data_IF_956262527904
#
_entry.id   IF_956262527904
#
_cell.length_a   1.000
_cell.length_b   1.000
_cell.length_c   1.000
_cell.angle_alpha   90.00
_cell.angle_beta   90.00
_cell.angle_gamma   90.00
#
_symmetry.space_group_name_H-M   'P 1'
#
loop_
_entity.id
_entity.type
_entity.pdbx_description
1 polymer ?
#
# COMPACT_ATOMS: atom_id res chain seq x y z
N UNK A 1 7.47 16.87 -14.76
CA UNK A 1 6.38 15.68 -14.02
C UNK A 1 7.03 15.12 -13.15
N UNK A 2 6.62 15.82 -11.75
CA UNK A 2 6.86 14.71 -10.08
C UNK A 2 5.76 15.07 -9.52
N UNK A 3 5.20 13.61 -9.71
CA UNK A 3 3.66 13.89 -8.94
C UNK A 3 3.35 12.28 -8.61
N UNK A 4 4.23 11.36 -8.60
CA UNK A 4 4.27 10.18 -8.05
C UNK A 4 5.89 10.40 -6.97
N UNK A 5 5.69 10.37 -6.18
CA UNK A 5 7.09 9.64 -4.86
C UNK A 5 7.06 8.29 -5.03
N UNK A 6 8.46 8.51 -5.98
CA UNK A 6 9.45 7.15 -6.76
C UNK A 6 8.91 5.69 -6.12
N UNK A 7 8.95 6.03 -4.79
CA UNK A 7 9.03 4.73 -3.77
C UNK A 7 7.41 3.92 -3.93
N UNK A 8 6.82 4.04 -4.37
CA UNK A 8 5.34 3.74 -4.73
C UNK A 8 4.75 3.15 -5.76
N UNK A 9 6.02 3.55 -6.85
CA UNK A 9 5.92 2.60 -8.37
C UNK A 9 5.80 1.31 -8.24
N UNK A 10 5.11 0.49 -9.27
CA UNK A 10 5.20 -0.93 -9.12
C UNK A 10 6.35 -1.24 -9.92
N UNK A 11 6.54 -2.98 -9.65
CA UNK A 11 8.18 -3.17 -10.37
C UNK A 11 7.69 -2.95 -12.17
N UNK A 12 6.34 -3.43 -12.69
CA UNK A 12 5.93 -3.26 -13.87
C UNK A 12 5.92 -1.79 -14.79
N UNK A 13 5.91 -0.64 -13.92
CA UNK A 13 5.96 0.49 -14.57
C UNK A 13 7.07 1.34 -14.41
N UNK A 14 8.55 0.73 -13.71
CA UNK A 14 9.90 0.60 -13.70
C UNK A 14 10.01 0.47 -14.65
N UNK A 15 9.86 -1.15 -14.52
CA UNK A 15 10.13 -1.32 -16.00
C UNK A 15 9.85 -0.78 -17.30
N UNK A 16 9.10 -0.05 -17.69
CA UNK A 16 8.15 0.54 -19.17
C UNK A 16 7.35 -0.80 -19.35
N UNK A 17 6.69 -1.70 -18.63
CA UNK A 17 5.93 -3.24 -19.13
C UNK A 17 4.24 -2.35 -19.27
N UNK A 18 3.94 -2.84 -19.61
CA UNK A 18 1.98 -3.51 -19.64
C UNK A 18 1.75 -3.07 -18.28
N UNK A 19 1.41 -2.41 -17.77
CA UNK A 19 0.79 -2.24 -16.09
C UNK A 19 -1.34 -2.35 -16.84
N UNK A 20 -1.85 -2.89 -15.35
CA UNK A 20 -3.40 -2.34 -15.19
C UNK A 20 -3.40 -2.15 -13.70
N UNK A 21 -5.09 -1.93 -13.61
CA UNK A 21 -5.34 -1.38 -12.37
C UNK A 21 -4.72 -1.75 -10.87
N UNK A 22 -3.83 -3.09 -11.34
CA UNK A 22 -2.98 -3.99 -10.38
C UNK A 22 -2.09 -3.00 -9.45
N UNK A 23 -1.39 -1.94 -9.94
CA UNK A 23 -1.09 -0.63 -9.62
C UNK A 23 -0.94 -0.29 -8.87
N UNK A 24 -2.38 -0.25 -8.26
CA UNK A 24 -3.25 0.20 -7.24
C UNK A 24 -2.98 -0.18 -6.14
N UNK A 25 -2.96 -1.47 -6.48
CA UNK A 25 -2.76 -2.63 -5.22
C UNK A 25 -1.41 -2.90 -4.79
N UNK A 26 -0.84 -2.38 -5.73
CA UNK A 26 0.71 -2.36 -5.27
C UNK A 26 0.83 -1.27 -4.25
N UNK A 27 0.62 -0.17 -4.59
CA UNK A 27 0.53 1.55 -4.45
C UNK A 27 -0.11 1.02 -2.78
N UNK A 28 -1.46 0.83 -2.60
CA UNK A 28 -1.52 0.48 -1.37
C UNK A 28 -1.08 -0.78 -0.44
N UNK A 29 -0.32 -1.44 -0.74
CA UNK A 29 0.69 -2.34 0.08
C UNK A 29 1.39 -1.48 0.21
N UNK A 30 2.26 -0.41 -0.02
CA UNK A 30 4.04 0.24 -0.06
C UNK A 30 3.28 1.38 1.18
N UNK A 31 1.71 2.20 0.66
CA UNK A 31 1.68 2.89 2.11
C UNK A 31 1.31 1.84 3.02
N UNK A 32 0.50 0.75 3.29
CA UNK A 32 -0.02 0.09 4.08
C UNK A 32 1.20 -0.37 5.02
N UNK A 33 2.14 -0.55 4.43
CA UNK A 33 3.71 -0.93 4.99
C UNK A 33 4.43 0.13 5.87
N UNK A 34 3.95 1.54 4.85
CA UNK A 34 4.63 2.44 5.45
C UNK A 34 4.00 2.97 7.08
N UNK A 35 2.16 2.89 7.08
CA UNK A 35 1.60 3.35 7.91
C UNK A 35 1.91 1.94 9.25
N UNK A 36 2.39 0.79 9.05
CA UNK A 36 2.71 0.15 10.07
C UNK A 36 4.35 0.04 10.64
N UNK A 37 5.18 0.54 10.29
CA UNK A 37 6.83 0.43 10.03
C UNK A 37 7.48 1.90 9.59
N UNK A 38 6.46 2.80 9.58
CA UNK A 38 7.11 4.31 9.66
C UNK A 38 8.22 4.36 8.55
N UNK A 39 8.78 3.75 7.19
CA UNK A 39 9.31 3.89 6.38
C UNK A 39 8.81 2.99 5.30
N UNK A 40 8.81 3.16 3.88
CA UNK A 40 8.52 2.25 2.47
C UNK A 40 9.16 1.07 2.67
N UNK A 41 8.62 0.24 2.07
CA UNK A 41 9.27 -0.97 2.01
C UNK A 41 10.28 -1.00 1.29
N UNK A 42 10.40 -0.29 0.32
CA UNK A 42 12.06 -0.13 -0.62
C UNK A 42 12.69 0.80 -0.44
N UNK A 43 13.18 1.64 0.26
CA UNK A 43 13.75 2.76 0.45
C UNK A 43 15.05 3.25 0.36
N UNK A 44 15.40 3.80 -0.39
CA UNK A 44 17.02 4.09 -0.53
C UNK A 44 17.54 5.63 -1.30
N UNK A 45 18.01 6.52 -0.82
CA UNK A 45 18.39 7.82 -1.13
C UNK A 45 18.66 7.99 -2.87
N UNK A 46 19.20 7.09 -3.36
CA UNK A 46 19.30 6.55 -4.63
C UNK A 46 18.89 5.85 -5.44
N UNK A 47 18.23 6.65 -6.48
CA UNK A 47 16.92 6.07 -6.63
C UNK A 47 17.20 4.47 -7.82
N UNK A 48 18.41 4.99 -8.29
CA UNK A 48 18.73 3.50 -8.94
C UNK A 48 18.59 2.43 -7.80
N UNK A 49 18.78 2.59 -6.86
CA UNK A 49 19.29 1.23 -6.17
C UNK A 49 17.82 0.62 -5.49
N UNK A 50 16.73 2.64 -5.10
CA UNK A 50 15.92 1.70 -4.65
C UNK A 50 14.90 1.07 -6.03
N UNK A 51 14.96 1.78 -6.89
CA UNK A 51 14.13 0.96 -8.26
C UNK A 51 14.92 -0.80 -8.65
N UNK A 52 16.17 -0.89 -8.17
CA UNK A 52 16.42 -2.14 -8.30
C UNK A 52 15.78 -3.07 -7.09
N UNK A 53 15.75 -2.55 -6.15
CA UNK A 53 15.38 -3.09 -4.97
C UNK A 53 13.87 -3.12 -5.13
N UNK A 54 13.03 -2.33 -5.49
CA UNK A 54 11.32 -2.28 -5.87
C UNK A 54 11.53 -3.80 -7.29
N UNK A 55 12.39 -3.39 -7.68
CA UNK A 55 12.06 -4.98 -9.26
C UNK A 55 12.48 -6.29 -8.65
N UNK A 56 13.50 -6.06 -7.85
CA UNK A 56 14.38 -7.49 -7.61
C UNK A 56 14.56 -8.31 -6.36
N UNK A 57 14.63 -7.41 -5.09
CA UNK A 57 14.57 -7.65 -3.98
C UNK A 57 13.34 -8.04 -3.24
N UNK A 58 13.60 -9.25 -2.46
CA UNK A 58 12.33 -9.80 -1.64
C UNK A 58 12.20 -8.80 -0.61
N UNK A 59 10.42 -8.48 -0.04
CA UNK A 59 9.57 -8.04 1.23
C UNK A 59 10.62 -8.36 2.41
N UNK A 60 11.22 -7.89 3.07
CA UNK A 60 11.39 -7.70 4.88
C UNK A 60 10.75 -7.65 5.40
N UNK A 61 10.15 -8.38 6.30
CA UNK A 61 8.95 -7.94 6.90
C UNK A 61 9.64 -8.53 8.98
N UNK A 62 9.36 -7.39 9.70
CA UNK A 62 10.08 -7.16 10.74
C UNK A 62 9.24 -8.19 11.69
N UNK A 63 10.05 -9.12 12.30
CA UNK A 63 10.17 -10.15 12.74
C UNK A 63 8.55 -10.55 13.84
N UNK A 64 8.61 -8.61 14.50
CA UNK A 64 7.51 -8.36 16.08
C UNK A 64 6.41 -8.14 15.46
N UNK A 65 6.18 -8.56 14.33
CA UNK A 65 4.44 -8.15 13.82
C UNK A 65 4.03 -9.43 13.12
N UNK A 66 3.51 -10.85 13.82
CA UNK A 66 2.85 -11.67 13.25
C UNK A 66 1.96 -11.80 12.53
N UNK A 67 0.82 -10.44 12.37
CA UNK A 67 -0.07 -9.85 11.82
C UNK A 67 -0.56 -9.92 10.46
N UNK A 68 0.66 -9.05 9.89
CA UNK A 68 -0.02 -8.37 8.53
C UNK A 68 0.62 -9.16 7.41
N UNK A 69 0.61 -10.62 6.75
CA UNK A 69 0.67 -10.99 5.67
C UNK A 69 -0.07 -10.23 4.39
N UNK A 70 -0.43 -9.14 4.53
CA UNK A 70 -1.42 -8.37 3.74
C UNK A 70 -0.21 -7.80 2.93
N UNK A 71 0.46 -7.02 3.74
CA UNK A 71 1.55 -5.96 2.39
C UNK A 71 2.36 -7.16 1.70
N UNK A 72 2.69 -8.65 2.43
CA UNK A 72 3.11 -9.13 1.34
C UNK A 72 2.50 -10.32 0.54
N UNK A 73 1.26 -10.29 0.23
CA UNK A 73 0.50 -10.12 -0.88
C UNK A 73 0.16 -9.48 -1.47
N UNK A 74 -0.29 -8.20 -1.18
CA UNK A 74 0.11 -6.83 -1.86
C UNK A 74 1.33 -6.30 -2.71
N UNK A 75 2.62 -6.81 -2.18
CA UNK A 75 3.74 -6.39 -2.60
C UNK A 75 4.38 -7.78 -3.25
N UNK A 76 3.77 -8.22 -4.19
CA UNK A 76 4.21 -9.61 -4.66
C UNK A 76 4.24 -8.64 -5.95
N UNK A 77 5.47 -8.61 -6.97
CA UNK A 77 6.13 -8.51 -7.98
C UNK A 77 5.57 -8.53 -9.09
N UNK A 78 5.30 -10.01 -9.40
CA UNK A 78 4.38 -10.58 -10.35
C UNK A 78 2.85 -10.30 -10.60
N UNK A 79 2.53 -8.87 -11.37
CA UNK A 79 1.20 -8.71 -11.16
C UNK A 79 -0.38 -9.61 -11.08
N UNK A 80 0.27 -10.87 -12.16
CA UNK A 80 -0.75 -11.96 -12.28
C UNK A 80 -1.37 -12.17 -10.78
N UNK A 81 -0.07 -12.91 -10.01
CA UNK A 81 -0.30 -13.44 -8.74
C UNK A 81 -0.54 -12.29 -7.53
N UNK A 82 -0.47 -10.83 -7.51
CA UNK A 82 -0.70 -9.79 -6.90
C UNK A 82 -1.80 -10.14 -6.31
N UNK A 83 -2.16 -9.80 -4.28
CA UNK A 83 -3.67 -10.12 -4.26
C UNK A 83 -4.32 -8.69 -5.23
N UNK A 84 -5.51 -8.89 -5.76
CA UNK A 84 -6.35 -7.81 -6.82
C UNK A 84 -6.39 -8.31 -7.60
N UNK A 85 -5.50 -9.08 -8.42
CA UNK A 85 -5.13 -9.60 -9.76
C UNK A 85 -6.40 -10.07 -10.57
N UNK A 86 -7.09 -11.58 -9.44
CA UNK A 86 -8.46 -11.84 -9.92
C UNK A 86 -9.78 -11.39 -10.18
N UNK A 87 -10.01 -11.31 -8.95
CA UNK A 87 -11.24 -10.40 -8.41
C UNK A 87 -11.08 -9.08 -7.90
N UNK A 88 -10.03 -8.50 -8.31
CA UNK A 88 -10.25 -6.97 -7.70
C UNK A 88 -10.33 -6.58 -6.04
N UNK A 89 -10.89 -5.82 -6.28
CA UNK A 89 -11.68 -5.52 -4.25
C UNK A 89 -12.06 -6.55 -3.39
N UNK A 90 -12.74 -7.60 -4.22
CA UNK A 90 -13.33 -8.11 -3.66
C UNK A 90 -12.15 -9.12 -2.95
N UNK A 91 -11.04 -9.35 -3.64
CA UNK A 91 -10.18 -10.32 -3.35
C UNK A 91 -9.64 -9.68 -1.95
N UNK A 92 -9.63 -8.64 -1.67
CA UNK A 92 -9.35 -7.93 -0.76
C UNK A 92 -9.88 -7.72 0.47
N UNK A 93 -11.03 -7.62 -0.08
CA UNK A 93 -12.75 -7.89 1.18
C UNK A 93 -12.28 -9.24 1.83
N UNK A 94 -11.88 -10.22 1.17
CA UNK A 94 -11.81 -11.20 1.88
C UNK A 94 -10.89 -11.95 2.48
N UNK A 95 -10.03 -11.02 2.89
CA UNK A 95 -8.35 -11.02 3.16
C UNK A 95 -8.57 -11.24 4.93
N UNK A 96 -7.96 -11.97 5.32
CA UNK A 96 -8.03 -12.13 7.39
C UNK A 96 -8.12 -10.85 7.99
N UNK A 97 -6.90 -9.97 7.15
CA UNK A 97 -6.77 -8.64 7.48
C UNK A 97 -8.22 -7.83 8.06
N UNK A 98 -9.04 -7.79 6.73
CA UNK A 98 -10.49 -6.84 6.86
C UNK A 98 -11.81 -7.98 7.47
N UNK A 99 -11.19 -8.68 7.84
CA UNK A 99 -11.84 -10.14 8.72
C UNK A 99 -13.23 -9.24 9.78
N UNK A 100 -12.81 -8.23 10.23
CA UNK A 100 -13.52 -7.49 11.25
C UNK A 100 -13.65 -6.31 10.80
N UNK A 101 -14.22 -5.98 9.56
CA UNK A 101 -14.43 -4.83 8.37
C UNK A 101 -15.62 -4.92 8.23
N UNK A 102 -16.76 -3.69 8.85
CA UNK A 102 -17.80 -3.79 8.08
C UNK A 102 -17.80 -2.75 7.18
N UNK A 103 -17.35 -3.10 5.80
CA UNK A 103 -17.39 -2.52 4.72
C UNK A 103 -18.72 -1.50 4.37
N UNK A 104 -19.93 -1.77 4.44
CA UNK A 104 -21.01 -0.82 4.77
C UNK A 104 -20.76 0.42 5.49
N UNK A 105 -20.06 0.02 7.16
CA UNK A 105 -20.44 1.08 7.90
C UNK A 105 -18.96 1.78 7.23
N UNK A 106 -18.10 1.75 7.08
CA UNK A 106 -16.88 2.43 6.54
C UNK A 106 -17.69 3.31 5.33
N UNK A 107 -18.18 2.94 4.29
CA UNK A 107 -18.98 3.41 3.07
C UNK A 107 -19.84 4.66 3.56
N UNK A 108 -20.64 4.35 4.49
CA UNK A 108 -21.75 5.01 4.90
C UNK A 108 -20.75 5.92 6.34
N UNK A 109 -19.65 6.16 6.08
CA UNK A 109 -18.91 6.99 7.27
C UNK A 109 -19.31 6.86 8.57
N UNK A 110 -19.94 5.79 8.92
CA UNK A 110 -20.43 5.50 10.19
C UNK A 110 -19.74 4.88 11.46
N UNK A 111 -18.35 4.97 11.07
CA UNK A 111 -17.01 3.85 11.72
C UNK A 111 -16.33 5.51 12.01
N UNK A 112 -16.76 5.31 13.62
CA UNK A 112 -15.47 6.50 14.30
C UNK A 112 -14.32 6.47 13.86
N UNK A 113 -13.80 7.49 13.65
CA UNK A 113 -12.26 7.68 12.74
C UNK A 113 -11.17 7.51 14.47
N UNK A 114 -10.55 6.84 14.25
CA UNK A 114 -9.49 6.83 15.61
C UNK A 114 -8.68 7.93 15.79
N UNK A 115 -8.67 9.09 15.17
CA UNK A 115 -8.07 10.41 14.78
C UNK A 115 -8.91 11.39 14.40
N UNK A 116 -9.11 12.51 15.54
CA UNK A 116 -10.04 13.05 14.35
C UNK A 116 -8.93 14.97 14.93
N UNK A 117 -8.38 15.17 14.31
CA UNK A 117 -8.07 16.29 13.98
C UNK A 117 -8.67 17.77 15.24
N UNK A 118 -8.02 18.33 16.28
CA UNK A 118 -8.39 19.48 16.48
C UNK A 118 -8.27 20.50 15.74
N UNK A 119 -9.15 21.24 15.05
CA UNK A 119 -9.36 22.38 14.48
C UNK A 119 -9.10 23.54 15.55
N UNK A 120 -8.10 24.04 15.43
CA UNK A 120 -7.89 25.41 16.16
C UNK A 120 -8.44 26.72 14.42
N UNK A 121 -9.47 26.98 15.40
CA UNK A 121 -10.06 28.02 13.78
C UNK A 121 -8.83 29.02 13.67
N UNK A 122 -8.89 29.56 12.20
CA UNK A 122 -7.93 30.28 11.39
C UNK A 122 -8.44 31.86 12.21
N UNK A 123 -6.97 32.49 12.41
CA UNK A 123 -7.30 33.72 12.44
C UNK A 123 -8.08 34.72 12.78
N UNK A 124 -8.15 35.10 13.88
CA UNK A 124 -8.74 36.79 13.85
C UNK A 124 -8.51 37.29 12.86
N UNK A 125 -9.94 38.04 11.67
CA UNK A 125 -9.68 39.04 10.95
C UNK A 125 -9.17 40.51 11.66
#
# INVERSE_FOLDING_TARGET
MKLFSSQYLAPEMIEKRAYDKTVDWWCLGSVLYEILFGLPPFYDKNISIMYHSICNEQLVLPTNINKNKLSSFLLEKDQRIRLGSKDDFKEIKRHPFFAQTDWSMVENKMIKPPFVPHLVSWLVC
#
